data_IF_242139892406
#
_entry.id   IF_242139892406
#
_cell.length_a   1.000
_cell.length_b   1.000
_cell.length_c   1.000
_cell.angle_alpha   90.00
_cell.angle_beta   90.00
_cell.angle_gamma   90.00
#
_symmetry.space_group_name_H-M   'P 1'
#
loop_
_entity.id
_entity.type
_entity.pdbx_description
1 polymer ?
#
# COMPACT_ATOMS: atom_id res chain seq x y z
N UNK A 1 -39.03 43.97 10.63
CA UNK A 1 -37.48 44.65 10.02
C UNK A 1 -36.40 43.01 10.21
N UNK A 2 -36.27 42.48 9.70
CA UNK A 2 -36.05 41.21 9.60
C UNK A 2 -34.10 40.82 9.18
N UNK A 3 -33.78 40.63 10.53
CA UNK A 3 -32.08 40.07 10.48
C UNK A 3 -31.18 40.03 9.41
N UNK A 4 -30.46 41.00 9.07
CA UNK A 4 -29.20 41.14 8.43
C UNK A 4 -27.97 40.56 9.14
N UNK A 5 -28.17 39.78 10.49
CA UNK A 5 -27.29 39.37 10.73
C UNK A 5 -26.83 37.64 10.25
N UNK A 6 -28.07 37.13 9.53
CA UNK A 6 -28.04 35.48 9.69
C UNK A 6 -27.56 35.02 8.30
N UNK A 7 -27.45 36.38 7.58
CA UNK A 7 -26.97 36.07 6.02
C UNK A 7 -25.14 36.20 5.84
N UNK A 8 -24.57 36.85 6.55
CA UNK A 8 -23.10 36.22 7.12
C UNK A 8 -22.62 34.62 7.80
N UNK A 9 -23.03 34.86 8.78
CA UNK A 9 -23.44 33.11 9.20
C UNK A 9 -23.14 31.95 8.64
N UNK A 10 -24.22 32.10 7.68
CA UNK A 10 -24.51 30.88 6.43
C UNK A 10 -23.28 31.17 5.80
N UNK A 11 -23.16 32.12 5.10
CA UNK A 11 -21.83 32.41 4.17
C UNK A 11 -20.52 31.79 4.97
N UNK A 12 -20.15 32.25 5.89
CA UNK A 12 -18.84 31.83 6.83
C UNK A 12 -18.97 30.54 6.93
N UNK A 13 -20.14 29.64 7.31
CA UNK A 13 -20.42 28.17 7.60
C UNK A 13 -19.81 27.39 5.94
N UNK A 14 -20.43 27.80 5.23
CA UNK A 14 -20.36 27.32 3.64
C UNK A 14 -18.55 27.20 2.77
N UNK A 15 -18.42 28.35 3.84
CA UNK A 15 -16.61 28.63 3.17
C UNK A 15 -15.91 27.89 4.45
N UNK A 16 -16.54 27.25 5.33
CA UNK A 16 -15.70 27.38 6.25
C UNK A 16 -16.03 25.30 5.80
N UNK A 17 -16.62 24.95 5.59
CA UNK A 17 -16.92 23.42 4.90
C UNK A 17 -16.71 22.83 3.95
N UNK A 18 -16.16 24.40 2.72
CA UNK A 18 -15.59 24.17 1.56
C UNK A 18 -13.92 23.69 1.28
N UNK A 19 -13.06 24.93 2.64
CA UNK A 19 -12.39 24.73 3.24
C UNK A 19 -11.51 23.21 3.76
N UNK A 20 -12.44 22.64 5.27
CA UNK A 20 -12.43 21.65 5.26
C UNK A 20 -12.69 20.49 4.91
N UNK A 21 -13.36 20.63 4.24
CA UNK A 21 -13.68 19.54 2.51
C UNK A 21 -12.26 19.42 1.44
N UNK A 22 -11.82 20.53 1.21
CA UNK A 22 -10.40 20.46 0.85
C UNK A 22 -9.14 19.98 1.28
N UNK A 23 -9.51 19.88 2.77
CA UNK A 23 -8.37 19.59 3.74
C UNK A 23 -8.77 18.05 3.68
N UNK A 24 -9.51 17.09 3.50
CA UNK A 24 -9.78 15.61 4.09
C UNK A 24 -9.03 15.09 2.79
N UNK A 25 -9.20 15.33 1.50
CA UNK A 25 -9.17 14.06 0.49
C UNK A 25 -7.54 14.33 0.07
N UNK A 26 -6.48 14.69 0.99
CA UNK A 26 -4.63 13.91 0.98
C UNK A 26 -4.30 13.41 1.76
N UNK A 27 -3.85 12.01 1.55
CA UNK A 27 -2.77 11.21 2.12
C UNK A 27 -1.90 12.41 2.68
N UNK A 28 -1.67 12.52 4.23
CA UNK A 28 -0.03 13.21 4.98
C UNK A 28 0.75 13.17 4.07
N UNK A 29 1.41 14.03 3.44
CA UNK A 29 2.96 14.07 2.75
C UNK A 29 4.04 12.91 3.53
N UNK A 30 3.84 12.99 4.99
CA UNK A 30 4.47 12.02 5.70
C UNK A 30 4.07 10.80 5.88
N UNK A 31 3.02 9.96 5.62
CA UNK A 31 2.97 9.00 5.47
C UNK A 31 3.02 7.78 3.89
N UNK A 32 3.20 8.79 3.00
CA UNK A 32 3.59 8.37 1.43
C UNK A 32 5.22 7.87 1.64
N UNK A 33 5.91 9.20 3.00
CA UNK A 33 7.67 8.66 2.93
C UNK A 33 7.26 7.35 3.84
N UNK A 34 6.57 6.30 4.19
CA UNK A 34 6.97 5.57 4.51
C UNK A 34 6.22 3.72 3.92
N UNK A 35 5.60 4.23 2.90
CA UNK A 35 5.46 3.07 1.71
C UNK A 35 6.45 1.99 1.45
N UNK A 36 6.61 1.20 1.10
CA UNK A 36 7.78 0.66 0.43
C UNK A 36 8.14 0.82 -0.35
N UNK A 37 7.92 1.50 -1.54
CA UNK A 37 7.99 1.94 -2.84
C UNK A 37 8.62 3.15 -2.56
N UNK A 38 8.35 4.09 -1.51
CA UNK A 38 9.24 5.44 -1.25
C UNK A 38 10.30 4.99 -0.48
N UNK A 39 10.98 3.96 -0.26
CA UNK A 39 11.98 3.36 0.41
C UNK A 39 12.77 3.11 -0.55
N UNK A 40 13.45 3.53 -1.19
CA UNK A 40 14.50 2.83 -2.07
C UNK A 40 15.78 2.00 -2.01
N UNK A 41 16.60 0.55 -2.40
CA UNK A 41 17.45 0.06 -1.90
C UNK A 41 17.31 -0.48 -0.85
N UNK A 42 15.84 -1.44 -0.92
CA UNK A 42 15.38 -2.12 0.72
C UNK A 42 14.95 -3.25 0.27
N UNK A 43 15.32 -4.32 1.14
CA UNK A 43 14.30 -5.87 0.93
C UNK A 43 13.63 -5.58 2.04
N UNK A 44 12.45 -6.75 2.32
CA UNK A 44 11.37 -6.66 3.15
C UNK A 44 11.04 -8.17 2.72
N UNK A 45 10.70 -8.23 3.87
CA UNK A 45 10.73 -10.36 4.43
C UNK A 45 9.50 -9.99 5.37
N UNK A 46 8.49 -11.25 4.74
CA UNK A 46 7.61 -11.92 5.60
C UNK A 46 8.55 -12.43 7.16
N UNK A 47 7.35 -12.39 8.35
CA UNK A 47 7.97 -12.88 9.83
C UNK A 47 8.49 -14.22 9.41
N UNK A 48 7.34 -14.64 8.68
CA UNK A 48 7.42 -16.18 8.50
C UNK A 48 8.76 -16.82 7.33
N UNK A 49 8.97 -15.49 7.15
CA UNK A 49 10.22 -16.12 5.83
C UNK A 49 10.07 -16.49 4.77
N UNK A 50 8.38 -16.55 4.38
CA UNK A 50 7.99 -16.79 3.24
C UNK A 50 7.65 -16.09 1.38
N UNK A 51 7.86 -14.76 2.22
CA UNK A 51 7.56 -13.72 0.86
C UNK A 51 9.13 -12.84 1.37
N UNK A 52 9.38 -12.87 -0.05
CA UNK A 52 10.51 -11.69 0.15
C UNK A 52 10.64 -10.33 -1.44
N UNK A 53 10.45 -9.44 -1.07
CA UNK A 53 10.32 -8.55 -1.90
C UNK A 53 11.42 -7.30 -1.81
N UNK A 54 11.97 -6.36 -3.54
CA UNK A 54 13.32 -5.66 -2.98
C UNK A 54 12.49 -4.85 -3.35
N UNK A 55 12.77 -3.51 -3.09
CA UNK A 55 12.27 -1.94 -3.57
C UNK A 55 13.50 -1.32 -4.55
N UNK A 56 13.84 -1.91 -5.63
CA UNK A 56 14.52 -0.98 -6.40
C UNK A 56 14.71 0.82 -6.24
N UNK A 57 15.00 1.26 -7.48
CA UNK A 57 15.31 3.06 -7.56
C UNK A 57 13.92 3.37 -7.61
N UNK A 58 13.54 4.87 -7.67
CA UNK A 58 12.20 5.31 -7.30
C UNK A 58 11.51 5.01 -8.05
N UNK A 59 11.30 4.55 -9.29
CA UNK A 59 11.20 4.80 -10.20
C UNK A 59 10.14 3.91 -10.48
N UNK A 60 10.34 2.65 -10.52
CA UNK A 60 9.54 1.25 -10.38
C UNK A 60 8.44 1.04 -9.49
N UNK A 61 6.70 1.95 -10.05
CA UNK A 61 5.64 1.60 -9.09
C UNK A 61 5.11 -0.18 -8.87
N UNK A 62 5.99 -1.53 -9.46
CA UNK A 62 6.16 -2.35 -9.27
C UNK A 62 7.27 -3.07 -8.29
N UNK A 63 6.71 -3.67 -7.59
CA UNK A 63 8.79 -4.19 -7.03
C UNK A 63 8.52 -5.52 -7.30
N UNK A 64 9.94 -6.07 -7.19
CA UNK A 64 9.71 -7.84 -8.21
C UNK A 64 10.07 -8.11 -6.13
N UNK A 65 9.54 -9.56 -6.39
CA UNK A 65 10.44 -10.80 -4.67
C UNK A 65 9.86 -11.95 -5.76
N UNK A 66 9.83 -13.08 -4.08
CA UNK A 66 9.34 -14.19 -4.10
C UNK A 66 8.51 -14.70 -3.06
N UNK A 67 7.68 -15.87 -3.25
CA UNK A 67 7.01 -16.49 -2.97
C UNK A 67 7.64 -17.91 -2.59
N UNK A 68 7.94 -18.11 -1.35
CA UNK A 68 8.35 -19.82 -0.93
C UNK A 68 6.90 -20.30 -0.84
N UNK A 69 6.90 -21.30 -1.60
CA UNK A 69 5.90 -22.89 -1.39
C UNK A 69 6.48 -23.71 -1.18
N UNK A 70 6.96 -24.20 0.24
CA UNK A 70 8.03 -25.13 0.88
C UNK A 70 9.38 -25.29 0.28
N UNK A 71 9.76 -25.57 -0.78
CA UNK A 71 10.95 -25.53 -1.39
C UNK A 71 11.18 -24.76 -2.54
N UNK A 72 10.06 -24.78 -3.15
CA UNK A 72 9.90 -23.83 -4.43
C UNK A 72 9.59 -22.54 -4.31
N UNK A 73 10.70 -21.68 -5.31
CA UNK A 73 10.66 -20.33 -5.05
C UNK A 73 9.60 -19.97 -6.19
N UNK A 74 8.61 -18.92 -6.22
CA UNK A 74 8.09 -18.62 -7.29
C UNK A 74 8.32 -17.17 -7.43
N UNK A 75 8.06 -16.40 -8.53
CA UNK A 75 8.99 -15.02 -9.07
C UNK A 75 7.65 -14.23 -8.87
N UNK A 76 7.56 -13.43 -8.01
CA UNK A 76 6.41 -12.33 -8.12
C UNK A 76 6.75 -11.27 -8.34
N UNK A 77 5.91 -9.82 -8.79
CA UNK A 77 5.75 -9.24 -8.97
C UNK A 77 4.48 -8.05 -7.85
N UNK A 78 4.83 -7.07 -6.77
CA UNK A 78 3.57 -6.29 -6.10
C UNK A 78 3.81 -5.07 -6.96
N UNK A 79 2.32 -4.82 -7.27
CA UNK A 79 2.08 -3.23 -7.43
C UNK A 79 1.50 -2.68 -6.04
N UNK A 80 2.14 -1.57 -5.63
CA UNK A 80 1.84 -0.46 -4.61
C UNK A 80 2.29 0.57 -4.69
N UNK A 81 1.27 1.03 -4.58
CA UNK A 81 1.16 2.67 -4.19
C UNK A 81 0.58 3.28 -2.94
N UNK A 82 1.12 4.29 -2.70
CA UNK A 82 0.68 5.09 -1.55
C UNK A 82 -0.62 5.70 -1.15
N UNK A 83 -1.05 5.74 -2.66
CA UNK A 83 -2.65 6.22 -3.02
C UNK A 83 -3.33 5.49 -2.59
N UNK A 84 -3.38 3.73 -3.41
CA UNK A 84 -3.68 2.83 -3.14
C UNK A 84 -3.39 1.91 -1.99
N UNK A 85 -4.28 1.01 -0.81
CA UNK A 85 -4.44 0.14 -0.06
C UNK A 85 -3.77 -1.19 -0.28
N UNK A 86 -4.26 -1.20 -1.69
CA UNK A 86 -4.65 -2.61 -1.98
C UNK A 86 -3.42 -2.77 -2.81
N UNK A 87 -2.93 -4.32 -2.92
CA UNK A 87 -1.56 -4.65 -3.11
C UNK A 87 -1.82 -5.81 -4.16
N UNK A 88 -1.74 -5.90 -5.50
CA UNK A 88 -1.59 -6.88 -6.43
C UNK A 88 -0.28 -7.67 -6.36
N UNK A 89 -0.76 -8.79 -6.34
CA UNK A 89 0.45 -10.26 -6.52
C UNK A 89 0.81 -10.51 -7.89
N UNK A 90 2.04 -10.47 -8.43
CA UNK A 90 1.48 -11.53 -9.60
C UNK A 90 2.64 -11.99 -9.63
N UNK A 91 2.11 -13.46 -10.68
CA UNK A 91 3.02 -14.13 -10.79
C UNK A 91 3.30 -14.02 -12.27
N UNK A 92 4.66 -13.99 -12.46
CA UNK A 92 5.13 -13.99 -13.95
C UNK A 92 5.37 -15.14 -14.40
N UNK A 93 4.57 -15.46 -15.58
CA UNK A 93 4.55 -17.17 -16.14
C UNK A 93 6.20 -16.78 -17.15
N UNK A 94 6.39 -17.85 -18.06
CA UNK A 94 7.24 -18.21 -19.28
C UNK A 94 6.95 -17.72 -20.12
N UNK A 95 5.49 -17.29 -20.56
CA UNK A 95 5.27 -16.18 -21.59
C UNK A 95 5.95 -14.39 -21.23
N UNK A 96 6.37 -14.48 -20.05
CA UNK A 96 6.07 -13.13 -19.17
C UNK A 96 5.00 -12.32 -18.69
N UNK A 97 3.81 -13.19 -18.56
CA UNK A 97 2.34 -12.44 -18.06
C UNK A 97 2.51 -12.57 -17.07
N UNK A 98 1.61 -11.52 -16.56
CA UNK A 98 1.29 -10.87 -14.99
C UNK A 98 0.00 -11.39 -15.12
N UNK A 99 0.27 -12.18 -14.22
CA UNK A 99 -1.44 -12.88 -13.76
C UNK A 99 -1.52 -12.70 -12.17
N UNK A 100 -2.56 -12.10 -11.75
CA UNK A 100 -2.87 -11.75 -10.30
C UNK A 100 -3.21 -13.62 -9.44
N UNK A 101 -2.37 -13.91 -8.30
CA UNK A 101 -2.32 -14.76 -7.51
C UNK A 101 -2.51 -14.47 -6.13
N UNK A 102 -2.39 -13.29 -5.39
CA UNK A 102 -2.77 -13.25 -4.63
C UNK A 102 -3.69 -11.33 -4.55
N UNK A 103 -4.24 -11.13 -3.79
CA UNK A 103 -4.64 -9.48 -3.57
C UNK A 103 -4.65 -9.54 -1.94
N UNK A 104 -3.92 -8.59 -1.50
CA UNK A 104 -3.57 -8.18 -0.31
C UNK A 104 -4.11 -6.99 0.17
N UNK A 105 -4.25 -6.45 1.38
CA UNK A 105 -4.65 -5.26 1.66
C UNK A 105 -3.52 -4.33 2.89
N UNK A 106 -3.06 -3.42 2.56
CA UNK A 106 -2.19 -2.99 3.37
C UNK A 106 -2.69 -2.11 4.80
N UNK A 107 -2.94 -2.69 5.90
CA UNK A 107 -3.51 -2.70 6.86
C UNK A 107 -2.26 -1.25 7.73
N UNK A 108 -1.63 -1.78 8.01
CA UNK A 108 -0.42 -0.28 8.77
C UNK A 108 0.80 -0.69 8.08
N UNK A 109 0.90 0.93 7.62
CA UNK A 109 2.32 1.05 6.93
C UNK A 109 3.39 1.77 8.10
N UNK A 110 4.70 1.90 8.44
CA UNK A 110 5.57 2.28 9.01
C UNK A 110 6.67 2.22 8.31
N UNK A 111 7.84 2.77 8.67
CA UNK A 111 9.49 3.04 8.08
C UNK A 111 10.20 1.82 8.33
N UNK A 112 9.43 1.24 8.96
CA UNK A 112 10.44 -0.28 9.32
C UNK A 112 9.52 -1.51 8.98
N UNK A 113 8.29 -1.41 9.08
CA UNK A 113 7.45 -2.81 8.87
C UNK A 113 6.03 -2.56 8.56
N UNK A 114 5.45 -3.49 7.50
CA UNK A 114 4.77 -3.35 6.88
C UNK A 114 3.33 -4.41 7.35
N UNK A 115 2.07 -4.50 7.69
CA UNK A 115 1.28 -5.05 8.16
C UNK A 115 0.18 -5.07 6.94
N UNK A 116 0.21 -6.63 6.13
CA UNK A 116 -1.00 -6.96 5.43
C UNK A 116 -1.96 -7.81 5.77
N UNK A 117 -3.48 -7.38 5.18
CA UNK A 117 -4.67 -8.89 5.40
C UNK A 117 -4.59 -9.05 3.83
N UNK A 118 -4.47 -10.82 3.88
CA UNK A 118 -4.75 -11.47 2.31
C UNK A 118 -6.45 -11.58 2.17
N UNK A 119 -6.56 -10.87 0.73
CA UNK A 119 -8.32 -11.27 0.41
C UNK A 119 -8.31 -12.05 -0.31
N UNK A 120 -7.17 -12.53 -1.74
CA UNK A 120 -7.65 -13.17 -2.32
C UNK A 120 -6.27 -13.77 -2.30
N UNK A 121 -6.37 -15.35 -2.57
CA UNK A 121 -5.32 -16.21 -2.22
C UNK A 121 -4.86 -17.48 -3.24
N UNK A 122 -3.67 -17.46 -3.39
CA UNK A 122 -3.21 -18.80 -3.95
C UNK A 122 -2.39 -19.61 -2.83
N UNK A 123 -1.51 -19.10 -2.22
CA UNK A 123 -0.37 -19.47 -1.64
C UNK A 123 -0.90 -19.41 0.16
N UNK A 124 -1.87 -18.76 0.65
CA UNK A 124 -1.82 -18.38 2.10
C UNK A 124 -3.32 -18.44 2.47
N UNK A 125 -3.77 -18.24 3.35
CA UNK A 125 -5.24 -18.31 4.09
C UNK A 125 -6.07 -16.95 3.92
N UNK A 126 -6.82 -16.99 3.72
CA UNK A 126 -8.08 -15.43 3.11
C UNK A 126 -7.94 -15.31 4.57
N UNK A 127 -7.62 -13.73 4.84
CA UNK A 127 -8.15 -13.26 6.06
C UNK A 127 -6.25 -13.22 6.98
N UNK A 128 -5.58 -13.52 6.40
CA UNK A 128 -4.04 -14.49 7.08
C UNK A 128 -3.41 -12.48 6.82
N UNK A 129 -2.95 -12.90 8.51
CA UNK A 129 -1.85 -11.35 8.37
C UNK A 129 -0.67 -11.59 8.39
N UNK A 130 -0.02 -11.18 7.15
CA UNK A 130 1.50 -10.65 7.00
C UNK A 130 2.43 -9.97 7.09
N UNK A 131 3.39 -10.15 8.31
CA UNK A 131 3.99 -8.93 9.02
C UNK A 131 5.19 -8.83 8.02
N UNK A 132 5.57 -7.87 7.49
CA UNK A 132 7.14 -7.53 6.68
C UNK A 132 7.67 -6.33 7.71
N UNK A 133 9.06 -7.09 7.95
CA UNK A 133 9.92 -6.26 8.32
C UNK A 133 11.12 -5.57 7.18
N UNK A 134 11.93 -4.46 7.15
CA UNK A 134 12.37 -3.71 6.21
C UNK A 134 14.27 -4.18 6.83
N UNK A 135 14.53 -4.42 5.59
CA UNK A 135 16.05 -4.34 5.56
C UNK A 135 16.96 -3.44 4.60
N UNK A 136 18.13 -3.11 5.04
CA UNK A 136 18.73 -2.50 4.36
C UNK A 136 19.78 -3.68 2.98
N UNK A 137 19.66 -2.99 1.77
CA UNK A 137 20.44 -3.81 0.83
C UNK A 137 22.04 -3.12 0.96
#
# INVERSE_FOLDING_TARGET
MVTKKKKHFFSFVVVLVTIVSILTGCVSPIMKLYYPTEQPNTKWISSDKRVCFFVGDKDDLKVTGYIMDGKQKITIRLSMSPMVTLIDVFQIDENKQENVIEIWVAKKVRKNFLIVEVKTSTFFKEGQIIVFDRYKL
#
